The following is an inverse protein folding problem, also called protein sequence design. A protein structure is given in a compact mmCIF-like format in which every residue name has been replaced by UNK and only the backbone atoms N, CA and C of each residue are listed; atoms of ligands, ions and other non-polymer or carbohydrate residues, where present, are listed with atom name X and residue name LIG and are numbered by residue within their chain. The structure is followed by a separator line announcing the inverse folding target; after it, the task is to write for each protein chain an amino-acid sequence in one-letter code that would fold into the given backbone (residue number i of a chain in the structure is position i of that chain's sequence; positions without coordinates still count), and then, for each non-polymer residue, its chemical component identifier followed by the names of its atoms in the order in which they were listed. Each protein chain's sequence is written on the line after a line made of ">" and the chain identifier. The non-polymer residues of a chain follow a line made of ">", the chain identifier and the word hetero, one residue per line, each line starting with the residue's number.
data_IF_062422203600
#
_entry.id   IF_062422203600
#
_cell.length_a   1.000
_cell.length_b   1.000
_cell.length_c   1.000
_cell.angle_alpha   90.00
_cell.angle_beta   90.00
_cell.angle_gamma   90.00
#
_symmetry.space_group_name_H-M   'P 1'
#
loop_
_entity.id
_entity.type
_entity.pdbx_description
1 polymer ?
#
# COMPACT_ATOMS: atom_id res chain seq x y z
N UNK A 1 32.66 -8.10 -23.08
CA UNK A 1 33.67 -8.87 -24.27
C UNK A 1 33.34 -9.72 -24.17
N UNK A 2 32.94 -10.68 -25.05
CA UNK A 2 32.49 -11.97 -25.22
C UNK A 2 34.20 -13.31 -25.80
N UNK A 3 34.50 -13.92 -24.96
CA UNK A 3 35.09 -15.05 -25.06
C UNK A 3 34.66 -16.23 -25.31
N UNK A 4 34.62 -17.05 -26.20
CA UNK A 4 34.26 -18.55 -26.56
C UNK A 4 32.93 -18.92 -26.19
N UNK A 5 32.06 -18.15 -26.13
CA UNK A 5 30.61 -17.66 -26.42
C UNK A 5 29.33 -18.15 -25.43
N UNK A 6 30.45 -18.02 -24.26
CA UNK A 6 29.90 -18.33 -22.73
C UNK A 6 30.09 -16.61 -22.36
N UNK A 7 28.50 -16.30 -21.22
CA UNK A 7 29.23 -14.90 -20.78
C UNK A 7 30.05 -15.53 -19.01
N UNK A 8 31.10 -14.38 -19.50
CA UNK A 8 32.20 -14.75 -18.48
C UNK A 8 31.75 -14.50 -17.44
N UNK A 9 31.63 -14.49 -16.11
CA UNK A 9 31.23 -14.05 -15.12
C UNK A 9 31.99 -12.34 -14.49
N UNK A 10 31.13 -11.88 -14.21
CA UNK A 10 31.57 -10.43 -13.79
C UNK A 10 32.82 -10.69 -12.87
N UNK A 11 32.71 -11.37 -12.19
CA UNK A 11 33.93 -11.42 -10.97
C UNK A 11 34.91 -11.99 -11.59
N UNK A 12 35.29 -12.84 -12.54
CA UNK A 12 36.74 -13.51 -13.12
C UNK A 12 36.86 -11.79 -13.96
N UNK A 13 36.25 -11.17 -15.07
CA UNK A 13 36.52 -9.64 -15.79
C UNK A 13 37.07 -8.82 -15.42
N UNK A 14 36.19 -8.07 -14.10
CA UNK A 14 37.11 -7.72 -13.06
C UNK A 14 38.14 -7.81 -12.02
N UNK A 15 38.15 -8.91 -11.78
CA UNK A 15 39.17 -9.44 -11.07
C UNK A 15 38.87 -9.29 -9.84
N UNK A 16 38.87 -10.32 -8.71
CA UNK A 16 38.48 -9.63 -7.14
C UNK A 16 38.98 -8.97 -6.85
N UNK A 17 38.94 -8.10 -6.88
CA UNK A 17 38.95 -6.62 -5.93
C UNK A 17 38.94 -7.31 -4.47
N UNK A 18 40.23 -7.62 -4.28
CA UNK A 18 40.29 -7.56 -2.50
C UNK A 18 40.01 -6.32 -2.30
N UNK A 19 38.94 -6.29 -1.40
CA UNK A 19 38.47 -4.84 -0.56
C UNK A 19 39.51 -4.55 0.19
N UNK A 20 40.50 -3.91 -0.25
CA UNK A 20 41.82 -2.85 0.81
C UNK A 20 40.42 -2.76 1.55
N UNK A 21 40.68 -2.48 2.61
CA UNK A 21 39.97 -2.32 4.03
C UNK A 21 39.97 -0.48 4.11
N UNK A 22 39.59 0.12 3.25
CA UNK A 22 40.12 1.39 3.18
C UNK A 22 38.52 2.06 2.71
N UNK A 23 37.49 1.52 3.19
CA UNK A 23 36.26 2.12 4.17
C UNK A 23 36.98 3.09 5.31
N UNK A 24 37.44 4.15 4.01
CA UNK A 24 37.30 5.48 4.94
C UNK A 24 35.77 5.97 5.01
N UNK A 25 34.65 5.33 5.61
CA UNK A 25 33.39 5.64 6.04
C UNK A 25 33.31 7.15 5.83
N UNK A 26 33.35 7.98 5.30
CA UNK A 26 33.19 9.38 5.61
C UNK A 26 32.75 9.68 6.24
N UNK A 27 32.60 10.12 7.69
CA UNK A 27 31.48 10.49 8.89
C UNK A 27 30.48 11.59 7.69
N UNK A 28 30.90 12.34 7.58
CA UNK A 28 29.94 13.11 6.42
C UNK A 28 28.96 12.50 5.89
N UNK A 29 29.49 11.44 5.18
CA UNK A 29 28.61 10.59 3.41
C UNK A 29 27.76 9.80 4.91
N UNK A 30 27.71 9.33 5.72
CA UNK A 30 27.24 8.44 6.54
C UNK A 30 25.70 9.39 7.17
N UNK A 31 26.55 10.68 7.78
CA UNK A 31 25.23 11.14 8.52
C UNK A 31 24.07 12.05 7.04
N UNK A 32 24.70 12.28 6.13
CA UNK A 32 23.73 13.05 5.06
C UNK A 32 22.94 12.11 4.76
N UNK A 33 23.31 10.48 4.41
CA UNK A 33 22.23 9.46 4.21
C UNK A 33 21.37 9.28 5.28
N UNK A 34 21.83 9.30 6.37
CA UNK A 34 20.78 9.17 7.48
C UNK A 34 20.05 10.61 7.43
N UNK A 35 20.31 11.60 7.21
CA UNK A 35 19.34 13.18 7.34
C UNK A 35 18.51 12.92 6.43
N UNK A 36 18.80 12.24 5.15
CA UNK A 36 18.23 12.18 3.53
C UNK A 36 17.11 11.09 4.06
N UNK A 37 17.02 9.70 4.67
CA UNK A 37 16.41 8.86 4.89
C UNK A 37 15.29 9.28 6.00
N UNK A 38 15.80 10.19 7.14
CA UNK A 38 15.17 10.67 8.20
C UNK A 38 13.79 11.30 7.57
N UNK A 39 14.70 12.68 7.00
CA UNK A 39 13.28 13.57 5.55
C UNK A 39 12.24 12.55 4.81
N UNK A 40 13.12 11.61 4.18
CA UNK A 40 12.32 11.42 3.56
C UNK A 40 10.90 9.91 4.38
N UNK A 41 11.58 10.00 5.10
CA UNK A 41 10.46 8.86 6.06
C UNK A 41 9.60 9.66 6.83
N UNK A 42 9.92 11.25 7.54
CA UNK A 42 9.26 12.24 7.56
C UNK A 42 8.26 12.32 6.60
N UNK A 43 8.32 13.27 5.78
CA UNK A 43 7.87 13.36 4.39
C UNK A 43 6.69 12.04 3.94
N UNK A 44 6.93 11.20 4.03
CA UNK A 44 5.77 9.96 3.70
C UNK A 44 4.88 9.78 5.20
N UNK A 45 5.17 9.69 5.87
CA UNK A 45 5.03 9.97 7.29
C UNK A 45 3.08 10.89 7.14
N UNK A 46 3.80 12.04 6.83
CA UNK A 46 2.85 13.03 6.99
C UNK A 46 1.68 12.67 5.92
N UNK A 47 2.33 12.84 4.77
CA UNK A 47 1.53 12.19 3.40
C UNK A 47 0.46 11.02 3.77
N UNK A 48 1.00 10.12 4.23
CA UNK A 48 0.01 9.10 5.14
C UNK A 48 -0.83 9.47 5.71
N UNK A 49 -0.52 10.20 6.83
CA UNK A 49 -1.55 10.78 7.79
C UNK A 49 -2.62 11.62 6.94
N UNK A 50 -2.23 12.91 5.89
CA UNK A 50 -3.39 13.94 5.36
C UNK A 50 -4.19 12.46 3.98
N UNK A 51 -3.60 11.55 3.65
CA UNK A 51 -4.30 10.83 2.63
C UNK A 51 -5.30 10.02 3.83
N UNK A 52 -4.91 9.53 4.79
CA UNK A 52 -5.99 8.71 5.77
C UNK A 52 -6.78 9.90 5.70
N UNK A 53 -6.52 10.88 6.69
CA UNK A 53 -8.07 11.86 6.90
C UNK A 53 -8.78 12.10 5.80
N UNK A 54 -8.11 12.41 4.61
CA UNK A 54 -9.28 12.88 3.21
C UNK A 54 -10.03 11.42 2.71
N UNK A 55 -9.26 10.41 2.78
CA UNK A 55 -9.98 9.35 2.69
C UNK A 55 -10.95 8.99 3.69
N UNK A 56 -10.85 9.39 4.59
CA UNK A 56 -12.27 9.26 5.89
C UNK A 56 -13.37 10.31 5.17
N UNK A 57 -12.91 11.27 4.84
CA UNK A 57 -14.04 12.85 4.49
C UNK A 57 -14.42 12.48 3.38
N UNK A 58 -13.50 12.03 2.50
CA UNK A 58 -14.72 11.12 0.91
C UNK A 58 -15.56 10.04 1.36
N UNK A 59 -14.57 9.15 2.50
CA UNK A 59 -15.94 7.99 2.42
C UNK A 59 -17.11 8.24 3.40
N UNK A 60 -16.85 9.32 4.16
CA UNK A 60 -18.29 9.73 5.09
C UNK A 60 -18.97 10.45 3.97
N UNK A 61 -18.32 11.37 2.88
CA UNK A 61 -19.34 12.08 2.41
C UNK A 61 -19.94 11.79 1.24
N UNK A 62 -19.41 10.01 0.82
CA UNK A 62 -19.99 9.02 -0.31
C UNK A 62 -21.07 8.59 0.44
N UNK A 63 -21.42 7.91 2.00
CA UNK A 63 -22.06 7.35 2.57
C UNK A 63 -23.42 8.24 2.50
N UNK A 64 -23.18 9.64 2.81
CA UNK A 64 -24.65 10.69 2.95
C UNK A 64 -24.85 10.48 1.44
N UNK A 65 -24.50 10.19 0.30
CA UNK A 65 -24.82 10.53 -1.04
C UNK A 65 -26.09 9.04 -0.92
N UNK A 66 -25.66 8.34 -0.29
CA UNK A 66 -26.93 6.67 -0.41
C UNK A 66 -28.38 6.76 0.41
N UNK A 67 -28.85 7.66 0.37
CA UNK A 67 -29.79 7.25 0.95
C UNK A 67 -30.71 5.91 0.24
N UNK A 68 -31.11 4.90 1.06
CA UNK A 68 -32.00 3.68 0.96
C UNK A 68 -33.58 3.81 1.75
N UNK A 69 -34.67 3.54 1.06
CA UNK A 69 -36.01 3.42 1.19
C UNK A 69 -36.45 2.04 1.31
N UNK A 70 -37.37 2.23 1.97
CA UNK A 70 -37.64 0.69 1.99
C UNK A 70 -38.56 0.03 0.94
N UNK A 71 -38.36 -1.30 0.54
CA UNK A 71 -38.45 -2.01 -0.81
C UNK A 71 -37.70 -1.56 -2.02
N UNK A 72 -36.65 -0.65 -1.52
CA UNK A 72 -34.99 -0.94 -2.51
C UNK A 72 -34.77 -2.68 -2.64
N UNK A 73 -34.09 -2.43 -3.87
CA UNK A 73 -32.88 -4.03 -3.48
C UNK A 73 -31.55 -3.61 -3.57
N UNK A 74 -31.15 -4.16 -2.90
CA UNK A 74 -30.13 -3.93 -2.02
C UNK A 74 -28.61 -4.86 -2.51
N UNK A 75 -27.20 -5.30 -2.92
CA UNK A 75 -26.25 -6.05 -2.32
C UNK A 75 -25.61 -5.93 -1.69
N UNK A 76 -25.10 -6.43 -0.52
CA UNK A 76 -24.34 -6.22 0.77
C UNK A 76 -22.90 -6.52 -0.10
N UNK A 77 -22.40 -5.49 0.31
CA UNK A 77 -20.62 -5.46 0.32
C UNK A 77 -20.29 -6.53 1.01
N UNK A 78 -19.18 -7.48 0.73
CA UNK A 78 -18.70 -8.12 1.56
C UNK A 78 -16.76 -7.45 2.02
N UNK A 79 -16.93 -6.95 2.86
CA UNK A 79 -15.19 -6.04 3.44
C UNK A 79 -14.29 -6.68 3.57
N UNK A 80 -14.92 -8.40 3.89
CA UNK A 80 -13.72 -9.30 4.64
C UNK A 80 -13.59 -10.22 3.28
N UNK A 81 -12.29 -10.25 3.30
CA UNK A 81 -11.36 -11.05 2.66
C UNK A 81 -10.87 -12.32 3.49
N UNK A 82 -11.16 -13.39 2.76
CA UNK A 82 -11.04 -14.77 3.03
C UNK A 82 -9.58 -14.86 3.12
N UNK A 83 -8.95 -14.96 4.26
CA UNK A 83 -7.16 -15.78 4.33
C UNK A 83 -7.44 -16.85 3.31
N UNK A 84 -6.33 -16.46 2.56
CA UNK A 84 -5.63 -17.87 1.35
C UNK A 84 -6.36 -18.09 0.07
N UNK A 85 -7.53 -16.90 -0.23
CA UNK A 85 -8.00 -16.63 -1.43
C UNK A 85 -7.83 -15.10 -1.61
N UNK A 86 -7.85 -15.40 -3.16
CA UNK A 86 -7.33 -14.26 -4.18
C UNK A 86 -8.40 -13.52 -3.88
N UNK A 87 -8.87 -12.19 -3.86
CA UNK A 87 -9.78 -11.11 -3.78
C UNK A 87 -10.96 -10.94 -5.19
N UNK A 88 -9.87 -11.60 -6.03
CA UNK A 88 -10.67 -11.17 -7.49
C UNK A 88 -11.57 -12.52 -7.76
N UNK A 89 -11.25 -13.73 -6.58
CA UNK A 89 -11.74 -14.94 -6.76
C UNK A 89 -12.72 -15.04 -5.94
N UNK A 90 -12.90 -14.36 -5.35
CA UNK A 90 -14.21 -14.18 -4.16
C UNK A 90 -15.70 -13.22 -4.59
N UNK A 91 -16.42 -13.62 -4.43
CA UNK A 91 -17.80 -12.56 -4.91
C UNK A 91 -17.53 -11.67 -3.93
N UNK A 92 -18.04 -10.82 -4.43
CA UNK A 92 -17.19 -9.40 -3.51
C UNK A 92 -19.30 -8.96 -3.07
N UNK A 93 -20.14 -9.51 -3.35
CA UNK A 93 -21.91 -8.78 -3.20
C UNK A 93 -22.44 -10.24 -3.19
N UNK A 94 -22.93 -10.39 -1.97
CA UNK A 94 -24.39 -11.22 -1.21
C UNK A 94 -25.55 -10.46 -2.10
N UNK A 95 -26.18 -11.27 -2.40
CA UNK A 95 -27.63 -11.59 -2.77
C UNK A 95 -28.61 -10.41 -3.14
N UNK A 96 -29.62 -10.30 -3.69
CA UNK A 96 -30.56 -9.01 -3.66
C UNK A 96 -31.32 -9.13 -2.27
N UNK A 97 -30.57 -8.20 -1.84
CA UNK A 97 -31.87 -8.32 -0.13
C UNK A 97 -32.79 -7.03 -0.41
N UNK A 98 -33.87 -7.14 0.22
CA UNK A 98 -34.58 -6.27 0.50
C UNK A 98 -34.86 -5.16 1.50
N UNK A 99 -34.53 -3.92 1.17
CA UNK A 99 -35.28 -3.01 2.58
C UNK A 99 -36.56 -2.73 3.17
N UNK A 100 -36.30 -3.66 4.14
CA UNK A 100 -37.77 -3.68 5.02
C UNK A 100 -38.21 -2.34 5.78
N UNK A 101 -36.96 -1.28 6.75
CA UNK A 101 -37.06 -0.87 7.99
C UNK A 101 -35.97 -0.02 7.58
N UNK A 102 -35.88 1.29 7.91
CA UNK A 102 -34.56 2.56 7.88
C UNK A 102 -34.81 3.21 9.25
N UNK A 103 -33.80 2.59 10.11
CA UNK A 103 -33.64 3.51 11.66
C UNK A 103 -32.75 4.33 11.16
N UNK A 104 -32.92 5.47 12.29
CA UNK A 104 -31.99 6.62 11.95
C UNK A 104 -30.71 5.98 12.95
N UNK A 105 -29.40 6.70 12.84
CA UNK A 105 -28.34 6.46 13.22
C UNK A 105 -28.64 6.77 14.79
N UNK A 106 -28.25 5.86 16.02
CA UNK A 106 -28.60 6.43 17.27
C UNK A 106 -26.88 6.94 17.65
N UNK A 107 -27.05 8.47 17.59
CA UNK A 107 -25.51 8.92 18.55
C UNK A 107 -25.72 8.99 19.57
N UNK A 108 -24.94 7.51 20.12
CA UNK A 108 -24.08 7.28 21.48
C UNK A 108 -22.67 8.63 21.57
#
# INVERSE_FOLDING_TARGET
>A
MMVLGREVPADVMFGHIKATNETTNSPVFVIEIKSRMGRAHDVTRNQLEANAKRSKEVYDARLSLQTYEAGDVVCLLHDTRRVGVSAKLQNAFDGPFLVTARYPSITL
#
